data_IF_116700591536
#
_entry.id   IF_116700591536
#
_cell.length_a   1.000
_cell.length_b   1.000
_cell.length_c   1.000
_cell.angle_alpha   90.00
_cell.angle_beta   90.00
_cell.angle_gamma   90.00
#
_symmetry.space_group_name_H-M   'P 1'
#
loop_
_entity.id
_entity.type
_entity.pdbx_description
1 polymer ?
#
# COMPACT_ATOMS: atom_id res chain seq x y z
N UNK A 1 19.59 24.78 -1.79
CA UNK A 1 20.43 25.85 -1.44
C UNK A 1 21.18 24.92 -0.72
N UNK A 2 21.31 24.13 0.05
CA UNK A 2 22.44 24.05 0.35
C UNK A 2 23.42 22.26 -0.42
N UNK A 3 22.91 21.72 -1.88
CA UNK A 3 22.95 20.85 -2.53
C UNK A 3 24.27 21.79 -3.90
N UNK A 4 23.80 22.88 -3.93
CA UNK A 4 24.26 23.43 -5.39
C UNK A 4 26.09 23.99 -4.67
N UNK A 5 26.20 24.38 -3.19
CA UNK A 5 27.20 24.29 -2.81
C UNK A 5 28.43 23.04 -2.28
N UNK A 6 28.14 22.34 -2.68
CA UNK A 6 29.01 20.79 -3.08
C UNK A 6 29.76 20.86 -4.07
N UNK A 7 30.76 21.79 -4.55
CA UNK A 7 31.50 21.69 -5.19
C UNK A 7 33.35 20.81 -5.02
N UNK A 8 32.79 19.81 -6.07
CA UNK A 8 33.94 18.88 -5.21
C UNK A 8 35.37 19.36 -6.28
N UNK A 9 36.07 19.39 -5.73
CA UNK A 9 37.44 20.35 -6.34
C UNK A 9 38.27 19.30 -7.36
N UNK A 10 37.88 19.59 -8.31
CA UNK A 10 38.88 18.67 -9.46
C UNK A 10 37.23 18.38 -9.97
N UNK A 11 36.36 18.14 -9.56
CA UNK A 11 35.01 17.26 -10.79
C UNK A 11 34.09 18.68 -11.04
N UNK A 12 34.00 18.90 -12.16
CA UNK A 12 32.31 19.66 -12.85
C UNK A 12 31.94 18.81 -12.68
N UNK A 13 31.19 18.97 -11.95
CA UNK A 13 29.41 18.28 -11.90
C UNK A 13 28.25 18.41 -13.06
N UNK A 14 28.75 19.93 -13.44
CA UNK A 14 27.65 20.08 -14.26
C UNK A 14 26.21 20.11 -13.59
N UNK A 15 26.08 20.27 -12.79
CA UNK A 15 24.65 20.37 -11.74
C UNK A 15 24.37 21.79 -11.29
N UNK A 16 24.11 21.91 -12.04
CA UNK A 16 23.64 24.17 -11.90
C UNK A 16 22.23 24.39 -11.49
N UNK A 17 21.48 23.33 -11.66
CA UNK A 17 19.94 23.54 -10.76
C UNK A 17 19.21 22.73 -9.93
N UNK A 18 18.38 23.55 -8.91
CA UNK A 18 18.13 22.18 -8.53
C UNK A 18 17.31 20.93 -8.07
N UNK A 19 16.69 21.00 -9.64
CA UNK A 19 16.73 19.70 -10.29
C UNK A 19 17.46 18.56 -10.97
N UNK A 20 18.72 19.40 -11.05
CA UNK A 20 19.64 18.36 -11.15
C UNK A 20 20.57 17.91 -9.74
N UNK A 21 20.79 18.85 -9.43
CA UNK A 21 21.13 18.42 -7.65
C UNK A 21 20.11 17.21 -7.54
N UNK A 22 18.96 17.64 -7.37
CA UNK A 22 18.02 16.21 -6.90
C UNK A 22 18.25 14.81 -7.19
N UNK A 23 18.01 15.36 -8.90
CA UNK A 23 18.90 13.87 -9.63
C UNK A 23 19.99 12.99 -9.36
N UNK A 24 20.58 13.56 -9.62
CA UNK A 24 22.23 13.32 -8.90
C UNK A 24 22.47 12.49 -7.90
N UNK A 25 21.70 13.64 -6.58
CA UNK A 25 21.45 12.81 -5.49
C UNK A 25 20.47 11.52 -5.12
N UNK A 26 19.81 11.61 -6.06
CA UNK A 26 18.97 10.01 -6.32
C UNK A 26 19.53 9.31 -6.96
N UNK A 27 20.72 9.53 -8.07
CA UNK A 27 21.45 8.70 -8.47
C UNK A 27 22.55 7.70 -7.51
N UNK A 28 23.49 8.81 -7.11
CA UNK A 28 24.29 8.48 -5.70
C UNK A 28 23.73 7.50 -4.97
N UNK A 29 21.93 7.53 -4.49
CA UNK A 29 21.50 7.13 -3.83
C UNK A 29 21.14 5.74 -4.37
N UNK A 30 20.91 5.18 -5.52
CA UNK A 30 20.50 4.11 -6.27
C UNK A 30 22.12 3.41 -6.19
N UNK A 31 23.09 3.94 -6.59
CA UNK A 31 24.53 3.39 -6.94
C UNK A 31 24.79 2.63 -5.48
N UNK A 32 24.73 3.55 -4.16
CA UNK A 32 24.64 3.23 -2.77
C UNK A 32 23.83 1.67 -2.48
N UNK A 33 22.57 1.85 -3.40
CA UNK A 33 21.93 0.39 -2.90
C UNK A 33 22.34 -0.82 -3.85
N UNK A 34 22.79 -0.61 -4.86
CA UNK A 34 23.15 -1.74 -5.44
C UNK A 34 24.35 -2.15 -5.31
N UNK A 35 24.90 -1.38 -4.39
CA UNK A 35 26.58 -1.83 -3.98
C UNK A 35 25.93 -2.94 -3.08
N UNK A 36 25.13 -1.98 -1.79
CA UNK A 36 24.89 -3.53 -0.90
C UNK A 36 24.11 -4.34 -1.73
N UNK A 37 23.33 -4.25 -2.52
CA UNK A 37 22.37 -5.36 -3.55
C UNK A 37 23.41 -6.46 -3.83
N UNK A 38 24.76 -5.99 -4.03
CA UNK A 38 25.69 -6.93 -4.91
C UNK A 38 26.25 -8.05 -3.26
N UNK A 39 26.42 -7.61 -2.48
CA UNK A 39 26.93 -8.43 -1.18
C UNK A 39 25.58 -8.77 -0.67
N UNK A 40 24.68 -9.37 -1.37
CA UNK A 40 23.85 -10.04 -0.59
C UNK A 40 23.65 -11.34 -1.26
N UNK A 41 24.14 -12.79 -0.32
CA UNK A 41 24.05 -13.73 -0.53
C UNK A 41 23.26 -14.84 -1.83
N UNK A 42 23.33 -15.04 -2.29
CA UNK A 42 22.38 -16.40 -3.12
C UNK A 42 21.91 -17.11 -2.27
N UNK A 43 20.54 -16.93 -2.37
CA UNK A 43 19.91 -18.13 -1.53
C UNK A 43 19.87 -18.77 -2.42
N UNK A 44 19.72 -20.49 -1.65
CA UNK A 44 19.90 -21.64 -1.84
C UNK A 44 18.30 -22.09 -2.48
N UNK A 45 17.45 -21.08 -2.76
CA UNK A 45 15.90 -21.43 -3.24
C UNK A 45 15.73 -21.93 -4.62
N UNK A 46 15.51 -23.06 -4.84
CA UNK A 46 15.58 -24.02 -6.20
C UNK A 46 14.94 -22.86 -7.00
N UNK A 47 15.26 -22.91 -8.11
CA UNK A 47 15.03 -22.08 -9.21
C UNK A 47 13.79 -22.80 -9.89
N UNK A 48 12.82 -22.03 -10.48
CA UNK A 48 11.82 -22.74 -11.00
C UNK A 48 12.00 -22.27 -11.82
N UNK A 49 11.52 -23.41 -12.91
CA UNK A 49 11.59 -22.75 -14.59
C UNK A 49 10.81 -22.18 -14.66
N UNK A 50 10.94 -20.74 -15.65
CA UNK A 50 9.19 -19.95 -16.45
C UNK A 50 9.45 -20.35 -17.49
N UNK A 51 8.13 -20.08 -17.64
CA UNK A 51 7.36 -20.72 -19.16
C UNK A 51 8.05 -19.29 -20.32
N UNK A 52 8.84 -20.04 -21.53
CA UNK A 52 9.60 -18.71 -22.11
C UNK A 52 8.61 -18.55 -23.14
N UNK A 53 7.42 -18.60 -23.21
CA UNK A 53 6.76 -17.38 -23.93
C UNK A 53 5.51 -16.92 -23.47
N UNK A 54 5.60 -15.69 -24.10
CA UNK A 54 4.38 -14.69 -23.49
C UNK A 54 3.39 -15.40 -22.91
N UNK A 55 2.32 -16.03 -23.97
CA UNK A 55 0.78 -16.88 -23.71
C UNK A 55 1.19 -17.64 -22.38
N UNK A 56 2.24 -18.23 -22.60
CA UNK A 56 2.64 -19.35 -21.49
C UNK A 56 3.19 -18.55 -19.93
N UNK A 57 3.39 -16.88 -19.84
CA UNK A 57 3.92 -16.80 -18.82
C UNK A 57 2.16 -15.99 -18.26
N UNK A 58 1.48 -15.29 -19.24
CA UNK A 58 0.06 -14.95 -19.05
C UNK A 58 -0.65 -15.88 -18.30
N UNK A 59 -0.83 -17.22 -18.75
CA UNK A 59 -1.33 -18.30 -18.08
C UNK A 59 -1.11 -18.58 -16.95
N UNK A 60 0.12 -18.56 -16.67
CA UNK A 60 1.04 -18.68 -15.15
C UNK A 60 0.27 -17.98 -14.14
N UNK A 61 0.32 -16.23 -14.76
CA UNK A 61 0.41 -15.26 -13.70
C UNK A 61 -1.93 -15.64 -13.81
N UNK A 62 -2.28 -16.30 -14.79
CA UNK A 62 -3.96 -16.12 -14.34
C UNK A 62 -4.11 -16.93 -13.65
N UNK A 63 -3.54 -18.68 -13.66
CA UNK A 63 -3.59 -19.45 -12.52
C UNK A 63 -3.29 -19.33 -11.27
N UNK A 64 -1.90 -18.20 -11.24
CA UNK A 64 -1.58 -17.75 -9.73
C UNK A 64 -2.55 -16.77 -9.09
N UNK A 65 -3.16 -16.17 -10.11
CA UNK A 65 -4.10 -15.14 -9.51
C UNK A 65 -5.35 -15.99 -9.29
N UNK A 66 -5.84 -17.16 -9.50
CA UNK A 66 -7.13 -17.41 -9.28
C UNK A 66 -6.50 -18.21 -8.25
N UNK A 67 -5.66 -18.88 -7.58
CA UNK A 67 -5.20 -20.22 -6.61
C UNK A 67 -5.47 -18.90 -5.96
N UNK A 68 -4.31 -17.61 -5.97
CA UNK A 68 -4.63 -16.71 -4.62
C UNK A 68 -5.85 -16.37 -4.38
N UNK A 69 -6.69 -15.79 -4.83
CA UNK A 69 -8.19 -15.68 -5.38
C UNK A 69 -9.29 -16.74 -4.50
N UNK A 70 -8.96 -17.95 -4.51
CA UNK A 70 -9.98 -18.89 -4.39
C UNK A 70 -9.05 -19.45 -2.31
N UNK A 71 -8.11 -18.81 -2.01
CA UNK A 71 -7.41 -19.08 -1.01
C UNK A 71 -8.41 -18.02 0.40
N UNK A 72 -8.91 -19.03 1.30
CA UNK A 72 -9.76 -18.11 2.03
C UNK A 72 -9.28 -17.07 2.76
N UNK A 73 -7.77 -16.70 3.21
CA UNK A 73 -7.26 -15.69 4.03
C UNK A 73 -6.99 -15.36 2.43
N UNK A 74 -6.03 -15.68 1.96
CA UNK A 74 -5.48 -14.93 0.45
C UNK A 74 -6.22 -13.78 0.01
N UNK A 75 -7.66 -14.22 -0.22
CA UNK A 75 -8.66 -12.86 -1.19
C UNK A 75 -9.19 -12.34 0.34
N UNK A 76 -9.50 -12.58 1.30
CA UNK A 76 -9.72 -11.27 2.07
C UNK A 76 -8.14 -10.29 2.21
N UNK A 77 -6.74 -10.97 2.37
CA UNK A 77 -5.85 -10.31 2.42
C UNK A 77 -5.54 -8.98 1.22
N UNK A 78 -5.79 -9.94 -0.35
CA UNK A 78 -5.42 -9.18 -1.34
C UNK A 78 -6.80 -8.14 -1.22
N UNK A 79 -8.05 -8.44 -1.31
CA UNK A 79 -8.69 -7.60 -1.39
C UNK A 79 -8.67 -6.07 -0.35
N UNK A 80 -8.41 -6.31 0.38
CA UNK A 80 -8.20 -5.36 1.57
C UNK A 80 -6.79 -4.64 1.28
N UNK A 81 -5.63 -4.97 0.98
CA UNK A 81 -4.18 -4.14 0.74
C UNK A 81 -4.45 -3.63 -0.86
N UNK A 82 -5.26 -4.68 -1.84
CA UNK A 82 -5.76 -4.24 -3.25
C UNK A 82 -6.62 -2.51 -2.92
N UNK A 83 -7.36 -2.55 -2.43
CA UNK A 83 -8.31 -1.94 -1.88
C UNK A 83 -7.32 -0.46 -1.03
N UNK A 84 -6.58 -0.62 -0.23
CA UNK A 84 -5.28 0.63 0.43
C UNK A 84 -4.86 1.18 -0.68
N UNK A 85 -3.97 0.16 -1.43
CA UNK A 85 -3.39 0.69 -2.12
C UNK A 85 -3.81 2.06 -3.25
N UNK A 86 -5.35 1.21 -3.96
CA UNK A 86 -6.15 1.83 -4.63
C UNK A 86 -6.42 3.12 -3.91
N UNK A 87 -6.75 3.25 -2.74
CA UNK A 87 -6.95 4.70 -2.42
C UNK A 87 -6.11 5.16 -1.82
N UNK A 88 -4.38 4.88 -1.46
CA UNK A 88 -3.53 5.50 -1.11
C UNK A 88 -2.43 6.06 -2.36
N UNK A 89 -2.76 5.57 -3.24
CA UNK A 89 -2.45 6.31 -4.68
C UNK A 89 -3.07 7.05 -4.76
N UNK A 90 -4.44 7.26 -4.92
CA UNK A 90 -5.23 8.64 -5.10
C UNK A 90 -5.38 9.27 -4.22
N UNK A 91 -4.98 9.07 -3.51
CA UNK A 91 -5.15 10.03 -1.79
C UNK A 91 -4.34 11.22 -1.81
N UNK A 92 -3.07 11.28 -2.71
CA UNK A 92 -2.15 12.38 -3.40
C UNK A 92 -3.68 13.52 -3.74
N UNK A 93 -3.95 12.90 -4.77
CA UNK A 93 -4.73 13.88 -5.79
C UNK A 93 -5.88 14.43 -5.00
N UNK A 94 -6.60 13.72 -4.08
CA UNK A 94 -7.86 13.89 -3.14
C UNK A 94 -7.09 15.42 -2.41
N UNK A 95 -5.76 14.88 -1.63
CA UNK A 95 -5.95 16.04 -0.57
C UNK A 95 -5.05 17.08 -1.23
N UNK A 96 -4.33 17.37 -2.73
CA UNK A 96 -4.34 18.14 -3.46
C UNK A 96 -5.18 19.20 -3.51
N UNK A 97 -6.34 18.32 -3.97
CA UNK A 97 -7.80 19.47 -4.29
C UNK A 97 -8.23 20.01 -3.48
N UNK A 98 -8.15 19.16 -2.05
CA UNK A 98 -8.96 19.17 -0.94
C UNK A 98 -8.11 20.93 -0.13
N UNK A 99 -6.46 20.75 -0.13
CA UNK A 99 -5.99 21.80 0.31
C UNK A 99 -6.15 22.91 -0.56
N UNK A 100 -6.26 22.84 -1.43
CA UNK A 100 -6.50 23.94 -2.39
C UNK A 100 -7.72 24.37 -2.20
N UNK A 101 -8.67 23.93 -2.04
CA UNK A 101 -10.22 24.45 -1.77
C UNK A 101 -10.49 24.45 -0.34
N UNK A 102 -9.51 24.01 0.74
CA UNK A 102 -9.91 24.30 1.85
C UNK A 102 -9.29 25.07 2.70
N UNK A 103 -7.90 24.90 2.44
CA UNK A 103 -6.61 25.99 2.90
C UNK A 103 -6.19 27.03 2.41
N UNK A 104 -6.08 27.08 0.95
CA UNK A 104 -6.27 28.24 -0.30
C UNK A 104 -4.79 27.57 -0.11
N UNK A 105 -4.53 26.17 -0.71
CA UNK A 105 -2.80 26.20 -0.42
C UNK A 105 -2.53 25.83 -2.13
N UNK A 106 -1.19 26.61 -2.20
CA UNK A 106 -0.40 26.01 -3.85
C UNK A 106 -0.11 24.86 -3.26
N UNK A 107 0.42 24.11 -4.52
CA UNK A 107 0.66 23.25 -4.62
C UNK A 107 1.63 22.02 -3.96
N UNK A 108 2.78 22.98 -3.45
CA UNK A 108 3.72 22.94 -2.47
C UNK A 108 3.53 22.48 -1.14
N UNK A 109 2.50 23.76 -0.81
CA UNK A 109 2.18 23.02 0.52
C UNK A 109 1.52 21.85 1.02
N UNK A 110 0.17 21.85 -0.01
CA UNK A 110 -0.60 20.74 -0.26
C UNK A 110 0.18 19.46 -0.31
N UNK A 111 1.50 19.68 -0.90
CA UNK A 111 2.81 18.55 -1.06
C UNK A 111 2.55 17.74 -0.20
N UNK A 112 3.69 18.64 0.82
CA UNK A 112 3.60 19.10 2.27
C UNK A 112 2.62 18.12 3.17
N UNK A 113 1.88 18.66 3.42
CA UNK A 113 0.45 17.62 3.83
C UNK A 113 0.28 15.93 3.29
N UNK A 114 0.57 15.57 2.24
CA UNK A 114 1.06 14.32 2.15
C UNK A 114 2.38 13.30 2.45
N UNK A 115 3.02 14.28 2.63
CA UNK A 115 4.27 13.75 4.22
C UNK A 115 4.15 13.73 4.79
N UNK A 116 2.76 14.69 6.05
CA UNK A 116 2.55 14.71 7.06
C UNK A 116 2.02 13.20 6.91
N UNK A 117 0.74 12.80 6.31
CA UNK A 117 0.42 11.47 5.75
C UNK A 117 1.22 10.40 5.93
N UNK A 118 2.43 10.45 5.29
CA UNK A 118 3.50 9.23 5.14
C UNK A 118 4.36 9.01 7.13
N UNK A 119 4.37 10.12 7.12
CA UNK A 119 4.75 10.31 8.79
C UNK A 119 3.89 9.32 9.89
N UNK A 120 2.67 9.62 9.74
CA UNK A 120 1.33 8.76 10.52
C UNK A 120 1.97 7.50 10.18
N UNK A 121 1.77 6.85 8.69
CA UNK A 121 1.74 5.65 8.05
C UNK A 121 3.09 5.11 8.85
N UNK A 122 4.09 5.86 8.46
CA UNK A 122 5.29 4.80 9.09
C UNK A 122 5.40 4.69 10.57
N UNK A 123 5.00 5.41 10.86
CA UNK A 123 4.41 5.19 12.66
C UNK A 123 3.58 4.04 13.38
N UNK A 124 1.96 4.18 12.27
CA UNK A 124 1.18 3.09 12.05
C UNK A 124 1.94 1.78 11.43
N UNK A 125 2.72 1.64 10.82
CA UNK A 125 3.33 0.35 10.35
C UNK A 125 4.44 0.18 11.47
N UNK A 126 5.04 0.99 12.24
CA UNK A 126 5.81 0.57 13.52
C UNK A 126 5.20 0.00 14.13
N UNK A 127 4.11 0.71 14.81
CA UNK A 127 3.59 -0.04 15.90
C UNK A 127 2.68 -1.41 15.39
N UNK A 128 2.65 -1.94 14.35
CA UNK A 128 1.35 -2.55 13.79
C UNK A 128 2.24 -4.36 13.90
N UNK A 129 3.95 -3.68 13.40
CA UNK A 129 4.98 -4.69 13.70
C UNK A 129 5.31 -5.28 15.04
N UNK A 130 5.47 -4.21 16.01
CA UNK A 130 5.41 -4.50 17.19
C UNK A 130 4.32 -5.84 17.71
N UNK A 131 3.12 -4.93 17.78
CA UNK A 131 2.09 -6.00 18.11
C UNK A 131 0.95 -6.98 17.63
N UNK A 132 0.94 -6.74 16.05
CA UNK A 132 0.20 -7.46 15.29
C UNK A 132 1.20 -8.51 14.87
N UNK A 133 0.59 -9.87 15.22
CA UNK A 133 0.75 -11.07 15.36
C UNK A 133 0.16 -11.67 13.40
N UNK A 134 0.98 -12.49 12.62
CA UNK A 134 0.45 -12.70 11.42
C UNK A 134 -1.46 -13.83 11.42
N UNK A 135 -1.39 -14.22 12.52
CA UNK A 135 -2.82 -15.28 12.91
C UNK A 135 -3.90 -13.87 13.07
N UNK A 136 -3.27 -12.79 13.94
CA UNK A 136 -4.26 -11.68 14.27
C UNK A 136 -4.68 -10.86 13.07
N UNK A 137 -4.03 -10.92 11.65
CA UNK A 137 -3.91 -9.67 10.56
C UNK A 137 -5.60 -9.59 10.42
N UNK A 138 -6.62 -10.16 10.24
CA UNK A 138 -7.61 -10.48 9.60
C UNK A 138 -8.55 -9.41 11.18
N UNK A 139 -7.82 -9.21 11.73
CA UNK A 139 -8.79 -8.31 13.41
C UNK A 139 -8.55 -6.86 12.79
N UNK A 140 -7.82 -6.45 11.85
CA UNK A 140 -7.61 -5.31 11.28
C UNK A 140 -8.43 -4.62 10.83
N UNK A 141 -9.22 -5.88 9.80
CA UNK A 141 -10.31 -5.23 8.80
C UNK A 141 -11.33 -3.54 9.41
N UNK A 142 -11.86 -3.85 10.27
CA UNK A 142 -12.90 -2.58 11.10
C UNK A 142 -11.99 -1.45 10.92
N UNK A 143 -10.78 -1.20 11.03
CA UNK A 143 -9.90 -0.70 10.47
C UNK A 143 -10.00 0.33 8.85
N UNK A 144 -10.41 -0.43 8.46
CA UNK A 144 -10.32 -0.01 6.98
C UNK A 144 -11.89 0.51 6.96
N UNK A 145 -12.66 0.48 7.39
CA UNK A 145 -13.94 1.21 7.24
C UNK A 145 -14.10 2.18 7.87
N UNK A 146 -13.27 2.09 9.12
CA UNK A 146 -12.53 4.00 10.26
C UNK A 146 -11.89 4.72 9.35
N UNK A 147 -11.15 3.97 8.33
CA UNK A 147 -10.30 4.40 7.58
C UNK A 147 -11.28 5.26 6.52
N UNK A 148 -11.93 4.75 5.82
CA UNK A 148 -12.83 5.05 4.99
C UNK A 148 -13.56 6.63 5.30
N UNK A 149 -14.37 5.87 6.33
CA UNK A 149 -14.94 7.39 7.42
C UNK A 149 -14.41 8.52 7.88
N UNK A 150 -12.94 8.24 7.84
CA UNK A 150 -12.64 8.99 8.81
C UNK A 150 -11.88 10.20 7.06
N UNK A 151 -11.85 9.68 5.87
CA UNK A 151 -11.71 10.44 4.95
C UNK A 151 -12.43 11.48 4.36
N UNK A 152 -13.93 11.40 5.25
CA UNK A 152 -15.39 11.89 5.05
C UNK A 152 -14.92 12.97 5.56
N UNK A 153 -14.50 12.80 7.34
CA UNK A 153 -14.37 14.06 7.87
C UNK A 153 -13.26 15.24 7.25
N UNK A 154 -12.03 14.75 6.55
CA UNK A 154 -11.70 16.02 6.09
C UNK A 154 -12.13 16.68 5.45
N UNK A 155 -13.92 16.82 4.86
CA UNK A 155 -14.83 17.66 4.65
C UNK A 155 -14.94 18.80 5.89
N UNK A 156 -14.82 18.51 6.82
CA UNK A 156 -14.86 19.76 7.88
C UNK A 156 -13.96 20.21 8.50
N UNK A 157 -12.54 20.09 7.53
CA UNK A 157 -11.27 20.71 8.58
C UNK A 157 -10.86 21.81 7.60
N UNK A 158 -10.98 23.10 7.99
CA UNK A 158 -10.59 24.29 7.75
C UNK A 158 -9.61 24.48 8.12
N UNK A 159 -8.43 24.71 8.75
CA UNK A 159 -7.36 25.21 9.70
C UNK A 159 -6.40 24.19 9.91
N UNK A 160 -4.89 24.01 9.38
CA UNK A 160 -3.74 23.58 8.81
C UNK A 160 -3.59 22.93 10.55
N UNK A 161 -4.03 23.37 11.65
CA UNK A 161 -3.60 23.15 13.02
C UNK A 161 -4.33 21.93 13.37
N UNK A 162 -5.45 21.63 12.74
CA UNK A 162 -6.32 20.88 12.78
C UNK A 162 -6.01 19.54 11.86
N UNK A 163 -5.92 19.98 10.70
CA UNK A 163 -5.23 18.73 9.37
C UNK A 163 -4.08 18.14 9.48
N UNK A 164 -2.83 18.77 10.06
CA UNK A 164 -1.66 17.94 10.40
C UNK A 164 -2.27 17.03 11.10
N UNK A 165 -2.65 16.82 12.59
CA UNK A 165 -2.84 15.82 13.23
C UNK A 165 -3.71 14.61 13.08
N UNK A 166 -4.59 15.56 11.99
CA UNK A 166 -5.55 14.47 11.71
C UNK A 166 -5.53 13.82 10.32
N UNK A 167 -4.62 14.19 9.60
CA UNK A 167 -3.29 13.64 8.26
C UNK A 167 -2.31 12.28 9.05
N UNK A 168 -1.48 12.58 10.09
CA UNK A 168 -1.19 11.54 10.99
C UNK A 168 -2.38 10.54 11.40
N UNK A 169 -2.86 10.99 12.36
CA UNK A 169 -3.89 9.80 12.54
C UNK A 169 -4.29 8.96 11.27
N UNK A 170 -4.74 9.62 10.39
CA UNK A 170 -5.54 8.92 8.98
C UNK A 170 -4.20 7.92 8.72
N UNK A 171 -3.04 8.70 8.47
CA UNK A 171 -2.11 7.82 8.34
C UNK A 171 -1.39 6.73 9.12
N UNK A 172 -1.64 7.05 10.49
CA UNK A 172 -1.55 5.78 11.36
C UNK A 172 -2.53 4.59 11.23
N UNK A 173 -3.58 4.71 11.24
CA UNK A 173 -4.65 3.87 10.47
C UNK A 173 -4.15 3.20 9.47
N UNK A 174 -3.71 3.88 8.40
CA UNK A 174 -3.23 3.21 6.90
C UNK A 174 -2.33 2.24 7.82
N UNK A 175 -1.35 3.19 7.86
CA UNK A 175 0.17 2.27 8.42
C UNK A 175 -0.13 0.51 9.27
N UNK A 176 -1.46 1.00 10.17
CA UNK A 176 -1.73 -0.38 11.15
C UNK A 176 -1.94 -0.93 10.28
N UNK A 177 -3.00 -0.74 9.36
CA UNK A 177 -4.26 -1.67 8.54
C UNK A 177 -2.78 -2.44 7.51
N UNK A 178 -2.60 -1.51 6.67
CA UNK A 178 -1.75 -2.31 5.20
C UNK A 178 -0.43 -3.46 5.87
N UNK A 179 0.21 -2.94 7.17
CA UNK A 179 1.32 -4.09 7.02
C UNK A 179 1.13 -5.35 7.55
N UNK A 180 -0.30 -5.86 8.31
CA UNK A 180 -0.10 -7.22 8.19
C UNK A 180 -0.75 -7.31 7.75
N UNK A 181 -1.62 -6.98 6.83
CA UNK A 181 -2.42 -7.71 5.08
C UNK A 181 -1.25 -7.98 4.45
N UNK A 182 -0.86 -6.99 4.21
CA UNK A 182 0.76 -7.35 3.50
C UNK A 182 1.34 -8.77 3.55
N UNK A 183 1.29 -8.98 5.24
CA UNK A 183 2.26 -10.19 5.73
C UNK A 183 1.55 -11.34 5.36
N UNK A 184 0.64 -11.09 5.56
CA UNK A 184 -0.40 -12.18 5.76
C UNK A 184 -0.76 -12.89 3.81
N UNK A 185 -1.33 -11.83 2.90
CA UNK A 185 -0.71 -11.89 1.79
C UNK A 185 0.48 -12.42 1.30
N UNK A 186 1.59 -11.77 1.58
CA UNK A 186 3.05 -12.59 1.34
C UNK A 186 3.09 -13.59 1.50
N UNK A 187 2.56 -14.23 3.21
CA UNK A 187 3.07 -15.64 3.91
C UNK A 187 1.91 -16.37 2.37
N UNK A 188 0.65 -16.23 2.45
CA UNK A 188 -0.33 -17.32 1.53
C UNK A 188 0.28 -17.40 0.55
N UNK A 189 0.30 -16.05 -0.23
CA UNK A 189 0.49 -16.36 -1.66
C UNK A 189 2.43 -17.00 -2.12
N UNK A 190 3.08 -16.81 -0.68
CA UNK A 190 4.73 -17.73 -0.97
C UNK A 190 4.37 -19.15 -0.59
N UNK A 191 3.23 -19.61 0.28
CA UNK A 191 2.85 -21.05 0.36
C UNK A 191 2.38 -21.83 -1.00
N UNK A 192 1.47 -21.16 -1.54
CA UNK A 192 0.84 -21.56 -2.20
C UNK A 192 1.37 -20.99 -3.93
N UNK A 193 1.93 -20.61 -4.52
CA UNK A 193 2.76 -20.44 -5.44
C UNK A 193 4.13 -19.56 -5.67
N UNK A 194 4.97 -19.64 -4.65
CA UNK A 194 6.44 -18.60 -4.28
C UNK A 194 6.15 -17.39 -4.28
N UNK A 195 7.84 -16.68 -3.80
CA UNK A 195 7.77 -15.19 -3.53
C UNK A 195 7.51 -14.64 -4.93
N UNK A 196 7.93 -14.67 -5.81
CA UNK A 196 8.11 -14.14 -7.07
C UNK A 196 6.75 -13.66 -7.47
N UNK A 197 5.94 -15.21 -8.10
CA UNK A 197 4.84 -15.08 -8.19
C UNK A 197 3.68 -14.71 -7.94
N UNK A 198 3.55 -14.60 -6.22
CA UNK A 198 2.88 -13.92 -5.03
C UNK A 198 2.92 -12.33 -5.27
N UNK A 199 4.34 -12.12 -5.58
CA UNK A 199 4.68 -10.10 -5.28
C UNK A 199 3.69 -9.90 -6.92
N UNK A 200 3.95 -10.54 -7.68
CA UNK A 200 3.74 -10.10 -9.05
C UNK A 200 2.13 -10.01 -9.00
N UNK A 201 1.56 -11.18 -8.68
CA UNK A 201 -0.34 -10.95 -8.56
C UNK A 201 -0.81 -10.03 -7.59
N UNK A 202 0.13 -10.00 -6.87
CA UNK A 202 -0.08 -8.91 -5.33
C UNK A 202 -0.15 -7.18 -6.14
N UNK A 203 1.16 -6.66 -6.80
CA UNK A 203 1.05 -5.77 -7.53
C UNK A 203 0.11 -5.90 -8.94
N UNK A 204 0.13 -6.39 -9.43
CA UNK A 204 -0.99 -6.59 -10.44
C UNK A 204 -2.57 -5.80 -10.05
N UNK A 205 -3.19 -6.63 -9.05
CA UNK A 205 -4.01 -6.43 -8.25
C UNK A 205 -4.22 -4.93 -7.69
N UNK A 206 -3.24 -4.84 -6.58
CA UNK A 206 -3.27 -3.16 -6.29
C UNK A 206 -2.90 -1.96 -7.37
N UNK A 207 -1.76 -2.20 -8.53
CA UNK A 207 -2.21 -1.37 -9.16
C UNK A 207 -3.37 -1.37 -10.17
N UNK A 208 -3.48 -2.54 -10.80
CA UNK A 208 -5.29 -2.31 -11.55
C UNK A 208 -6.10 -1.71 -10.87
N UNK A 209 -6.16 -1.82 -9.41
CA UNK A 209 -7.26 -0.97 -7.97
C UNK A 209 -6.92 0.58 -8.53
N UNK A 210 -5.40 0.74 -8.27
CA UNK A 210 -4.93 2.69 -7.94
C UNK A 210 -5.74 3.12 -9.55
N UNK A 211 -5.14 2.55 -10.44
CA UNK A 211 -5.57 2.64 -11.83
C UNK A 211 -7.14 3.13 -12.23
N UNK A 212 -8.05 2.14 -11.54
CA UNK A 212 -9.43 1.89 -11.70
C UNK A 212 -10.37 3.03 -10.83
N UNK A 213 -9.62 3.39 -9.16
CA UNK A 213 -9.93 4.17 -8.45
C UNK A 213 -9.41 5.76 -8.88
N UNK A 214 -8.56 5.61 -9.79
CA UNK A 214 -7.81 6.73 -10.52
C UNK A 214 -8.88 7.79 -11.56
N UNK A 215 -9.22 6.67 -12.12
CA UNK A 215 -10.07 6.70 -13.47
C UNK A 215 -11.39 7.18 -12.93
N UNK A 216 -11.89 6.25 -11.71
CA UNK A 216 -12.84 6.28 -11.07
C UNK A 216 -13.08 8.27 -10.70
N UNK A 217 -12.43 8.51 -10.08
CA UNK A 217 -11.73 9.92 -9.77
C UNK A 217 -11.86 11.41 -10.71
N UNK A 218 -11.01 10.94 -11.83
CA UNK A 218 -10.89 11.71 -13.02
C UNK A 218 -12.31 11.71 -14.03
N UNK A 219 -13.13 10.62 -13.66
CA UNK A 219 -14.33 10.62 -14.12
C UNK A 219 -15.82 11.71 -13.20
N UNK A 220 -15.52 11.26 -12.16
CA UNK A 220 -15.89 12.54 -11.12
C UNK A 220 -16.11 14.00 -11.25
N UNK A 221 -14.63 14.00 -11.34
CA UNK A 221 -13.95 15.77 -11.47
C UNK A 221 -14.41 16.38 -13.09
N UNK A 222 -14.33 15.23 -14.17
CA UNK A 222 -15.01 15.51 -15.24
C UNK A 222 -15.95 15.96 -15.23
N UNK A 223 -17.09 15.23 -14.40
CA UNK A 223 -18.26 15.50 -14.40
C UNK A 223 -18.74 17.19 -13.48
N UNK A 224 -17.53 17.77 -13.29
CA UNK A 224 -17.50 18.71 -12.21
C UNK A 224 -17.93 18.81 -10.83
N UNK A 225 -17.86 17.32 -10.45
CA UNK A 225 -18.13 16.77 -8.93
C UNK A 225 -17.06 17.65 -8.20
N UNK A 226 -17.58 18.82 -7.11
CA UNK A 226 -16.57 19.24 -5.74
C UNK A 226 -15.37 18.49 -5.49
N UNK A 227 -13.99 18.95 -4.70
CA UNK A 227 -13.40 18.44 -4.17
C UNK A 227 -13.76 17.52 -3.02
N UNK A 228 -14.81 18.42 -2.31
CA UNK A 228 -15.72 17.40 -0.79
C UNK A 228 -16.24 16.85 -2.02
N UNK A 229 -17.23 16.65 -2.28
CA UNK A 229 -18.39 15.79 -3.42
C UNK A 229 -17.29 14.49 -3.37
N UNK A 230 -16.38 14.89 -4.29
CA UNK A 230 -15.40 13.58 -4.30
C UNK A 230 -15.20 12.86 -3.34
N UNK A 231 -14.67 13.69 -2.00
CA UNK A 231 -14.03 12.77 -0.77
C UNK A 231 -15.19 12.14 -0.38
N UNK A 232 -16.22 12.66 -0.12
CA UNK A 232 -16.99 11.96 0.33
C UNK A 232 -17.56 10.59 -0.35
N UNK A 233 -17.77 10.39 -1.87
CA UNK A 233 -18.15 9.27 -2.50
C UNK A 233 -17.22 8.81 -2.88
N UNK A 234 -15.47 9.00 -2.33
CA UNK A 234 -14.69 8.25 -2.45
C UNK A 234 -14.72 7.55 -1.35
N UNK A 235 -14.60 8.14 0.32
CA UNK A 235 -14.98 7.75 1.57
C UNK A 235 -15.96 6.71 1.92
N UNK A 236 -16.88 6.83 0.98
CA UNK A 236 -17.93 6.08 1.15
C UNK A 236 -18.40 4.62 0.50
N UNK A 237 -17.01 4.73 -0.68
CA UNK A 237 -17.01 3.34 -1.51
C UNK A 237 -15.91 2.68 -1.19
N UNK A 238 -14.94 3.47 0.09
CA UNK A 238 -14.03 2.68 0.85
C UNK A 238 -14.48 1.81 1.88
N UNK A 239 -15.62 2.70 2.83
CA UNK A 239 -16.21 2.60 4.06
C UNK A 239 -17.09 1.09 3.51
N UNK A 240 -17.77 1.45 2.38
CA UNK A 240 -18.76 0.44 1.80
C UNK A 240 -17.61 -0.79 1.27
N UNK A 241 -16.74 -0.56 0.39
CA UNK A 241 -16.27 -2.14 0.00
C UNK A 241 -15.27 -2.71 1.67
N UNK A 242 -14.85 -2.02 2.45
CA UNK A 242 -14.21 -2.86 3.72
C UNK A 242 -15.24 -3.42 3.94
N UNK A 243 -16.21 -2.79 4.32
CA UNK A 243 -17.82 -2.89 4.79
C UNK A 243 -18.20 -4.71 3.89
N UNK A 244 -17.90 -4.63 3.29
CA UNK A 244 -18.09 -5.67 2.24
C UNK A 244 -17.32 -7.10 2.43
N UNK A 245 -15.65 -6.78 2.59
CA UNK A 245 -14.93 -7.68 2.91
C UNK A 245 -14.87 -8.07 4.13
N UNK A 246 -15.29 -7.36 5.34
CA UNK A 246 -15.67 -7.87 6.43
C UNK A 246 -17.02 -8.37 6.73
N UNK A 247 -17.85 -8.53 5.81
CA UNK A 247 -18.88 -9.70 5.64
C UNK A 247 -17.99 -10.71 4.91
N UNK A 248 -17.64 -10.76 3.97
CA UNK A 248 -16.98 -11.89 3.12
C UNK A 248 -16.14 -12.69 4.45
N UNK A 249 -15.46 -12.29 4.85
CA UNK A 249 -14.89 -12.75 6.15
C UNK A 249 -15.42 -13.31 6.83
N UNK A 250 -16.50 -12.67 7.60
CA UNK A 250 -17.38 -13.04 8.68
C UNK A 250 -17.97 -14.25 8.23
N UNK A 251 -18.49 -14.52 6.68
CA UNK A 251 -18.96 -15.88 6.29
C UNK A 251 -18.03 -16.71 5.95
N UNK A 252 -16.57 -16.38 5.38
CA UNK A 252 -15.86 -17.71 5.45
C UNK A 252 -15.48 -18.40 6.77
N UNK A 253 -15.56 -17.41 8.44
CA UNK A 253 -15.49 -18.32 9.40
C UNK A 253 -16.60 -18.92 9.54
N UNK A 254 -17.67 -19.21 9.13
CA UNK A 254 -18.40 -19.76 9.31
C UNK A 254 -18.76 -21.00 8.22
N UNK A 255 -18.66 -21.05 6.70
CA UNK A 255 -18.71 -21.48 5.64
C UNK A 255 -17.69 -22.65 5.41
N UNK A 256 -16.78 -22.02 5.95
CA UNK A 256 -15.19 -22.60 5.53
C UNK A 256 -13.99 -22.55 7.24
N UNK A 257 -14.95 -22.60 8.05
CA UNK A 257 -14.09 -22.89 9.85
C UNK A 257 -12.76 -23.33 9.42
N UNK A 258 -13.09 -24.97 9.26
CA UNK A 258 -11.85 -25.71 9.55
C UNK A 258 -10.95 -25.65 8.27
N UNK A 259 -11.07 -25.04 6.92
CA UNK A 259 -10.36 -24.71 5.92
C UNK A 259 -9.41 -23.31 6.65
N UNK A 260 -10.36 -22.48 7.46
CA UNK A 260 -9.55 -21.00 8.30
C UNK A 260 -8.89 -21.33 9.14
N UNK A 261 -9.10 -22.02 10.04
CA UNK A 261 -8.44 -22.93 11.26
C UNK A 261 -6.92 -22.98 11.28
N UNK A 262 -7.07 -24.32 10.16
CA UNK A 262 -6.10 -24.37 9.47
C UNK A 262 -4.83 -23.60 8.70
N UNK A 263 -5.77 -22.85 8.21
CA UNK A 263 -4.30 -21.49 7.59
C UNK A 263 -4.17 -20.66 8.67
N UNK A 264 -4.84 -20.29 9.49
CA UNK A 264 -4.31 -19.51 11.03
C UNK A 264 -3.22 -20.11 11.59
N UNK A 265 -3.93 -21.32 12.05
CA UNK A 265 -2.50 -22.71 12.79
C UNK A 265 -1.05 -22.67 11.77
N UNK A 266 -1.31 -22.50 10.64
CA UNK A 266 -0.06 -22.46 10.27
C UNK A 266 0.81 -21.17 9.91
N UNK A 267 -0.17 -20.40 9.75
CA UNK A 267 0.47 -18.68 9.88
C UNK A 267 0.77 -18.64 11.28
N UNK A 268 0.88 -19.69 12.79
CA UNK A 268 1.13 -19.45 14.07
C UNK A 268 2.51 -19.89 14.04
N UNK A 269 2.29 -21.43 13.42
CA UNK A 269 3.59 -22.45 13.66
C UNK A 269 4.75 -22.44 12.09
N UNK A 270 4.62 -21.38 11.75
CA UNK A 270 6.33 -21.00 10.75
C UNK A 270 6.67 -20.34 11.76
N UNK A 271 6.09 -19.66 12.36
CA UNK A 271 7.94 -18.78 13.75
C UNK A 271 8.20 -19.81 14.59
N UNK A 272 7.92 -21.24 14.65
CA UNK A 272 8.69 -21.93 15.70
C UNK A 272 9.77 -22.77 15.01
N UNK A 273 11.00 -22.38 15.23
CA UNK A 273 12.07 -22.84 14.28
C UNK A 273 11.67 -24.43 14.50
N UNK A 274 11.72 -25.11 13.59
CA UNK A 274 11.95 -26.48 12.65
C UNK A 274 13.04 -26.95 13.36
N UNK A 275 12.95 -27.65 14.28
CA UNK A 275 14.44 -28.04 14.83
C UNK A 275 14.86 -29.10 13.71
N UNK A 276 15.82 -28.88 12.90
CA UNK A 276 16.45 -29.57 12.40
C UNK A 276 17.26 -30.48 12.98
#
# INVERSE_FOLDING_TARGET
GMLLSIDLPMIDTGIDTPPEAAIASLVGLYVLAALFNLRIPRTTAPLQPFAHSVVGLVRDFSACNSRLWQDKLGQISLATTTLFWGVSGNLRYIVLAWAAAALGYGTQQASSLVGVVAIGTAAGAVVASLYCRLDRATSVIPLGIVMGVTVIFMNFIHNVWVAAPFLVFLGAIGGYLVVPMNALLQHRGHNLMGAGRSIAVQNFNEQACILGLGAFYTAMTRFGLSAFGAITIFGLVVAGTMWWIRRWHQRNLVEHQDEVEQLLDLARTDHLPVDR
#
